data_IF_973827229403
#
_entry.id   IF_973827229403
#
_cell.length_a   1.000
_cell.length_b   1.000
_cell.length_c   1.000
_cell.angle_alpha   90.00
_cell.angle_beta   90.00
_cell.angle_gamma   90.00
#
_symmetry.space_group_name_H-M   'P 1'
#
loop_
_entity.id
_entity.type
_entity.pdbx_description
1 polymer ?
#
# COMPACT_ATOMS: atom_id res chain seq x y z
N UNK A 1 -0.33 -5.53 -18.95
CA UNK A 1 -1.73 -5.32 -18.99
C UNK A 1 -2.18 -5.40 -17.46
N UNK A 2 -2.82 -4.63 -17.17
CA UNK A 2 -3.20 -4.52 -15.49
C UNK A 2 -4.12 -5.45 -14.83
N UNK A 3 -3.57 -5.60 -13.58
CA UNK A 3 -4.31 -6.52 -12.86
C UNK A 3 -5.76 -6.56 -12.99
N UNK A 4 -6.28 -8.01 -13.28
CA UNK A 4 -7.82 -8.23 -13.69
C UNK A 4 -9.01 -7.82 -12.31
N UNK A 5 -9.72 -6.84 -13.29
CA UNK A 5 -10.44 -6.32 -12.43
C UNK A 5 -11.64 -7.07 -10.91
N UNK A 6 -11.65 -8.62 -11.78
CA UNK A 6 -11.85 -9.03 -10.56
C UNK A 6 -11.23 -9.82 -9.30
N UNK A 7 -10.02 -9.70 -9.40
CA UNK A 7 -9.49 -9.67 -8.56
C UNK A 7 -8.74 -8.47 -7.46
N UNK A 8 -9.45 -7.46 -8.19
CA UNK A 8 -9.35 -6.01 -7.58
C UNK A 8 -10.82 -5.88 -6.45
N UNK A 9 -10.95 -6.50 -5.56
CA UNK A 9 -12.01 -6.28 -4.93
C UNK A 9 -12.25 -5.82 -3.65
N UNK A 10 -11.04 -5.49 -3.12
CA UNK A 10 -10.70 -4.36 -1.99
C UNK A 10 -10.65 -3.00 -2.45
N UNK A 11 -11.13 -2.01 -1.87
CA UNK A 11 -10.82 -0.74 -1.91
C UNK A 11 -10.41 0.01 -0.83
N UNK A 12 -9.36 0.76 -0.82
CA UNK A 12 -8.46 1.37 -0.10
C UNK A 12 -8.25 3.04 -0.63
N UNK A 13 -8.23 3.80 0.82
CA UNK A 13 -8.52 5.30 0.89
C UNK A 13 -6.91 5.46 1.00
N UNK A 14 -6.33 6.31 0.46
CA UNK A 14 -4.88 7.11 0.65
C UNK A 14 -5.01 8.30 0.93
N UNK A 15 -4.79 8.79 1.73
CA UNK A 15 -4.54 10.29 2.06
C UNK A 15 -2.82 10.52 1.79
N UNK A 16 -2.39 11.05 0.23
CA UNK A 16 -1.08 11.57 0.41
C UNK A 16 -0.12 12.19 0.99
N UNK A 17 0.97 11.64 1.38
CA UNK A 17 1.90 12.66 1.87
C UNK A 17 2.34 13.89 1.26
N UNK A 18 2.11 14.89 1.64
CA UNK A 18 2.73 16.14 1.22
C UNK A 18 3.76 16.62 2.31
N UNK A 19 3.96 16.26 2.97
CA UNK A 19 5.55 16.86 3.44
C UNK A 19 5.50 17.08 5.14
N UNK A 20 6.13 17.57 5.47
CA UNK A 20 6.19 17.99 6.89
C UNK A 20 5.51 19.78 7.30
N UNK A 21 4.75 19.75 8.58
CA UNK A 21 4.14 20.42 8.25
C UNK A 21 4.26 21.17 9.74
N UNK A 22 4.00 22.59 10.23
CA UNK A 22 4.31 23.21 11.48
C UNK A 22 3.64 22.16 12.74
N UNK A 23 2.95 21.56 13.04
CA UNK A 23 2.69 20.78 13.83
C UNK A 23 2.61 18.87 13.25
N UNK A 24 3.32 18.64 12.37
CA UNK A 24 3.28 17.47 12.15
C UNK A 24 3.31 17.44 10.54
N UNK A 25 3.34 16.07 9.80
CA UNK A 25 3.18 15.41 8.47
C UNK A 25 1.89 16.08 7.91
N UNK A 26 1.49 16.65 7.09
CA UNK A 26 0.66 17.03 6.05
C UNK A 26 0.26 16.23 5.17
N UNK A 27 -1.30 15.89 4.81
CA UNK A 27 -2.01 14.84 3.61
C UNK A 27 -2.29 15.38 3.45
N UNK A 28 -2.59 15.26 1.75
CA UNK A 28 -3.76 15.74 1.03
C UNK A 28 -5.18 14.97 1.11
N UNK A 29 -6.16 15.72 0.20
CA UNK A 29 -7.63 14.62 0.33
C UNK A 29 -7.33 13.25 -0.16
N UNK A 30 -8.07 12.46 0.72
CA UNK A 30 -8.22 11.10 0.52
C UNK A 30 -8.71 10.56 -1.20
N UNK A 31 -7.66 9.89 -1.86
CA UNK A 31 -8.13 9.39 -3.10
C UNK A 31 -8.62 7.79 -2.58
N UNK A 32 -9.56 6.86 -3.41
CA UNK A 32 -9.94 5.81 -3.09
C UNK A 32 -9.50 4.83 -4.29
N UNK A 33 -8.52 4.08 -3.95
CA UNK A 33 -7.77 3.31 -4.97
C UNK A 33 -8.94 1.37 -4.97
N UNK A 34 -8.99 1.06 -6.04
CA UNK A 34 -9.53 -0.65 -6.04
C UNK A 34 -8.12 -1.22 -6.21
N UNK A 35 -7.93 -2.16 -4.95
CA UNK A 35 -6.94 -2.94 -5.32
C UNK A 35 -7.29 -4.95 -4.74
N UNK A 36 -6.31 -5.67 -5.16
CA UNK A 36 -5.91 -6.70 -3.98
C UNK A 36 -4.72 -6.30 -2.40
N UNK A 37 -5.74 -6.80 -1.43
CA UNK A 37 -5.11 -6.51 0.19
C UNK A 37 -4.83 -7.52 0.61
N UNK A 38 -3.47 -7.99 0.60
CA UNK A 38 -2.72 -9.32 1.64
C UNK A 38 -2.17 -8.79 2.78
N UNK A 39 -3.32 -8.69 3.42
CA UNK A 39 -3.01 -9.06 5.18
C UNK A 39 -2.32 -10.12 5.98
N UNK A 40 -1.03 -9.85 5.62
CA UNK A 40 -0.19 -11.11 6.06
C UNK A 40 0.89 -10.50 7.14
N UNK A 41 -0.28 -11.03 8.63
CA UNK A 41 0.72 -10.40 10.05
C UNK A 41 1.89 -11.71 10.08
N UNK A 42 3.13 -11.09 9.87
CA UNK A 42 4.47 -11.98 9.77
C UNK A 42 4.90 -11.71 10.89
N UNK A 43 5.26 -12.08 12.26
CA UNK A 43 5.80 -11.88 13.26
C UNK A 43 7.29 -12.11 13.23
N UNK A 44 8.21 -10.85 13.06
CA UNK A 44 9.50 -10.99 13.41
C UNK A 44 10.41 -11.44 14.46
N UNK A 45 10.43 -12.52 14.76
CA UNK A 45 11.46 -11.99 16.24
C UNK A 45 12.93 -11.70 16.11
N UNK A 46 12.98 -10.40 16.46
CA UNK A 46 14.11 -9.62 16.75
C UNK A 46 14.95 -10.04 17.38
N UNK A 47 16.74 -10.05 17.71
CA UNK A 47 17.10 -10.80 18.90
C UNK A 47 16.73 -10.15 20.11
N UNK A 48 17.19 -8.76 20.21
CA UNK A 48 16.28 -7.98 21.46
C UNK A 48 14.74 -8.20 21.82
N UNK A 49 14.10 -8.97 21.15
CA UNK A 49 12.81 -9.62 22.26
C UNK A 49 11.77 -8.91 21.14
N UNK A 50 11.51 -8.17 20.45
CA UNK A 50 10.32 -7.39 20.21
C UNK A 50 10.75 -6.69 18.70
N UNK A 51 9.67 -7.52 17.67
CA UNK A 51 9.01 -6.98 17.05
C UNK A 51 7.79 -7.24 16.06
N UNK A 52 6.30 -7.31 16.03
CA UNK A 52 5.53 -7.23 15.34
C UNK A 52 5.34 -6.52 13.64
N UNK A 53 6.25 -6.67 12.75
CA UNK A 53 6.30 -5.48 11.51
C UNK A 53 5.10 -6.43 10.40
N UNK A 54 3.72 -6.15 10.80
CA UNK A 54 2.47 -5.90 10.15
C UNK A 54 2.59 -5.98 9.02
N UNK A 55 3.50 -6.89 8.10
CA UNK A 55 3.51 -6.46 6.42
C UNK A 55 2.24 -6.87 5.76
N UNK A 56 1.73 -5.53 5.32
CA UNK A 56 0.36 -5.48 4.64
C UNK A 56 1.15 -5.04 3.27
N UNK A 57 0.98 -6.16 2.26
CA UNK A 57 0.98 -5.68 0.87
C UNK A 57 -0.21 -5.55 -0.06
N UNK A 58 -0.07 -4.34 -0.58
CA UNK A 58 -1.63 -3.59 -1.19
C UNK A 58 -0.99 -4.08 -2.93
N UNK A 59 -1.90 -4.67 -3.65
CA UNK A 59 -1.47 -4.29 -5.33
C UNK A 59 -2.62 -3.75 -5.79
N UNK A 60 -2.25 -3.03 -6.35
CA UNK A 60 -2.66 -1.62 -7.26
C UNK A 60 -2.13 -1.80 -8.71
N UNK A 61 -2.97 -0.67 -9.37
CA UNK A 61 -3.14 -0.17 -10.90
C UNK A 61 -1.59 0.81 -10.91
N UNK A 62 -0.91 -0.08 -12.07
CA UNK A 62 0.55 0.92 -11.90
C UNK A 62 0.27 2.18 -12.55
N UNK A 63 -0.89 3.03 -12.66
CA UNK A 63 -1.57 4.49 -12.53
C UNK A 63 -1.56 4.79 -10.98
N UNK A 64 -1.65 4.45 -10.32
CA UNK A 64 -1.54 4.97 -8.46
C UNK A 64 -0.60 5.57 -8.39
N UNK A 65 -1.02 7.40 -7.69
CA UNK A 65 0.28 7.96 -7.22
C UNK A 65 0.24 7.57 -5.63
N UNK A 66 1.03 6.90 -5.04
CA UNK A 66 0.89 6.67 -3.63
C UNK A 66 2.29 7.11 -3.27
N UNK A 67 2.53 8.01 -2.86
CA UNK A 67 3.96 8.49 -2.28
C UNK A 67 4.52 7.71 -0.94
N UNK A 68 5.65 7.65 -0.75
CA UNK A 68 5.55 7.07 0.66
C UNK A 68 5.42 8.16 1.95
N UNK A 69 5.58 7.00 2.65
CA UNK A 69 4.99 8.06 3.88
C UNK A 69 3.32 8.25 4.08
N UNK A 70 2.73 7.82 3.26
CA UNK A 70 0.91 8.32 2.86
C UNK A 70 0.38 7.35 3.73
N UNK A 71 -0.53 8.15 4.44
CA UNK A 71 -1.97 7.36 5.25
C UNK A 71 -2.42 6.48 4.05
N UNK A 72 -2.77 5.17 4.29
CA UNK A 72 -3.70 4.52 3.60
C UNK A 72 -4.50 3.58 4.82
N UNK A 73 -6.24 3.79 4.30
CA UNK A 73 -7.03 2.77 5.25
C UNK A 73 -7.47 1.82 4.67
N UNK A 74 -7.34 0.72 5.38
CA UNK A 74 -7.56 -0.74 4.55
C UNK A 74 -8.87 -0.89 4.68
N UNK A 75 -9.60 -1.98 4.02
CA UNK A 75 -11.08 -2.54 3.81
C UNK A 75 -11.87 -2.59 5.27
N UNK A 76 -10.73 -3.09 6.40
CA UNK A 76 -10.86 -3.78 7.88
C UNK A 76 -11.12 -2.18 8.58
N UNK A 77 -10.65 -1.20 8.12
CA UNK A 77 -10.84 -0.07 8.98
C UNK A 77 -9.38 0.20 9.63
N UNK A 78 -8.55 -0.44 9.52
CA UNK A 78 -7.05 -0.04 9.87
C UNK A 78 -6.45 0.76 9.20
N UNK A 79 -5.75 1.67 9.45
CA UNK A 79 -5.18 3.03 9.47
C UNK A 79 -3.62 2.21 9.36
N UNK A 80 -2.59 2.41 8.65
CA UNK A 80 -1.51 1.81 8.25
C UNK A 80 -0.53 2.85 7.54
N UNK A 81 0.63 2.95 7.21
CA UNK A 81 1.54 4.08 6.76
C UNK A 81 2.44 3.05 5.16
N UNK A 82 2.30 3.99 4.29
CA UNK A 82 3.30 3.39 3.24
C UNK A 82 4.99 3.57 3.38
N UNK A 83 5.36 2.22 3.56
CA UNK A 83 6.91 1.55 3.76
C UNK A 83 7.48 2.22 2.29
N UNK A 84 7.15 1.32 1.26
CA UNK A 84 7.65 1.22 0.10
C UNK A 84 6.53 1.11 -1.03
N UNK A 85 6.64 1.65 -2.43
CA UNK A 85 6.24 1.46 -3.29
C UNK A 85 6.74 1.10 -4.58
N UNK A 86 6.95 -0.18 -4.97
CA UNK A 86 7.47 -0.65 -5.78
C UNK A 86 6.47 -0.73 -6.76
N UNK A 87 7.01 -0.52 -8.72
CA UNK A 87 6.26 -0.93 -9.81
C UNK A 87 6.92 -2.49 -10.16
N UNK A 88 5.92 -3.29 -10.29
CA UNK A 88 6.28 -4.46 -11.25
C UNK A 88 6.00 -4.39 -12.41
N UNK A 89 6.71 -4.74 -13.21
CA UNK A 89 6.28 -4.99 -15.29
C UNK A 89 6.62 -6.49 -15.33
N UNK A 90 5.24 -7.05 -15.61
CA UNK A 90 5.51 -8.21 -16.26
C UNK A 90 5.94 -8.54 -17.39
N UNK A 91 5.92 -9.71 -17.99
CA UNK A 91 6.86 -10.15 -19.25
C UNK A 91 5.80 -9.69 -20.23
N UNK A 92 5.96 -9.74 -21.17
CA UNK A 92 4.77 -8.84 -22.14
C UNK A 92 3.50 -9.59 -22.87
N UNK A 93 3.25 -10.48 -22.19
CA UNK A 93 2.11 -11.73 -22.66
C UNK A 93 2.29 -12.72 -21.56
N UNK A 94 1.73 -12.94 -20.41
CA UNK A 94 0.75 -12.31 -19.58
C UNK A 94 1.20 -11.34 -18.77
N UNK A 95 1.94 -10.32 -19.09
CA UNK A 95 2.33 -9.61 -17.69
C UNK A 95 1.74 -8.62 -17.02
N UNK A 96 1.93 -8.69 -15.54
CA UNK A 96 0.36 -8.43 -15.08
C UNK A 96 1.38 -6.69 -14.38
N UNK A 97 1.31 -6.12 -15.07
CA UNK A 97 2.10 -4.82 -14.35
C UNK A 97 1.30 -4.14 -13.39
N UNK A 98 1.61 -4.16 -12.38
CA UNK A 98 1.15 -3.60 -10.83
C UNK A 98 2.30 -2.96 -9.82
N UNK A 99 1.39 -2.08 -9.20
CA UNK A 99 2.10 -1.64 -7.61
C UNK A 99 1.99 -2.27 -6.70
N UNK A 100 3.49 -2.72 -6.01
CA UNK A 100 3.08 -3.19 -4.79
C UNK A 100 3.67 -2.22 -4.06
N UNK A 101 2.46 -1.98 -3.10
CA UNK A 101 2.18 -1.03 -1.64
C UNK A 101 2.44 -1.61 -0.38
N UNK A 102 4.10 -1.62 0.51
CA UNK A 102 4.18 -2.22 1.53
C UNK A 102 3.60 -1.44 2.43
N UNK A 103 3.14 -1.63 3.59
CA UNK A 103 2.13 -0.89 4.40
C UNK A 103 3.10 -1.59 6.21
N UNK A 104 2.66 -0.94 7.01
CA UNK A 104 3.04 -0.86 8.56
C UNK A 104 1.84 -2.08 9.33
#
# INVERSE_FOLDING_TARGET
MSLPADMLRHQVEVEPYEGPGPAGPLYGDAVTYRGYVEDNRRLVRSATGDEVVSETTVYLDPGAVIPAESRVTLPSGRRAFVITVATREGPPDPGMDHLEVTLT
#
